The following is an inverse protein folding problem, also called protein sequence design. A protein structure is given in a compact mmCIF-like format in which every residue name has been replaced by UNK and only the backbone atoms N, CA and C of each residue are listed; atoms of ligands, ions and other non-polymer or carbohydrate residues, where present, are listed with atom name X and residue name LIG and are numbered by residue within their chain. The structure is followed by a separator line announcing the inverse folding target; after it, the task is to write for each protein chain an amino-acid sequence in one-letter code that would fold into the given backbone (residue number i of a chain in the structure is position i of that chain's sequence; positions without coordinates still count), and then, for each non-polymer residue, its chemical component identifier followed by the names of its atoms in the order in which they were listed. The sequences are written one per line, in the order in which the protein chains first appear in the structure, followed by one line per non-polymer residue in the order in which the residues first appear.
data_IF_800364241821
#
_entry.id   IF_800364241821
#
_cell.length_a   1.000
_cell.length_b   1.000
_cell.length_c   1.000
_cell.angle_alpha   90.00
_cell.angle_beta   90.00
_cell.angle_gamma   90.00
#
_symmetry.space_group_name_H-M   'P 1'
#
loop_
_entity.id
_entity.type
_entity.pdbx_description
1 polymer ?
#
# COMPACT_ATOMS: atom_id res chain seq x y z
N UNK A 1 -13.08 10.59 -2.67
CA UNK A 1 -12.36 10.70 -2.04
C UNK A 1 -12.40 9.23 -1.43
N UNK A 2 -10.90 9.18 -1.11
CA UNK A 2 -10.49 7.55 -0.36
C UNK A 2 -8.90 7.45 0.11
N UNK A 3 -9.45 6.93 1.42
CA UNK A 3 -8.34 6.82 2.73
C UNK A 3 -7.31 5.77 2.61
N UNK A 4 -6.31 5.60 2.28
CA UNK A 4 -5.22 4.58 2.19
C UNK A 4 -4.35 4.63 3.60
N UNK A 5 -4.49 3.53 4.43
CA UNK A 5 -3.66 3.65 5.91
C UNK A 5 -2.75 2.33 5.67
N UNK A 6 -1.55 2.67 6.24
CA UNK A 6 -0.53 1.69 6.86
C UNK A 6 -0.57 1.71 8.33
N UNK A 7 -0.89 0.59 8.83
CA UNK A 7 -1.35 0.02 10.08
C UNK A 7 0.27 -0.75 10.50
N UNK A 8 1.11 -0.62 11.70
CA UNK A 8 1.94 -1.92 11.96
C UNK A 8 0.83 -2.48 12.93
N UNK A 9 1.69 -3.49 13.41
CA UNK A 9 1.04 -5.22 13.96
C UNK A 9 0.82 -4.27 15.43
N UNK A 10 1.25 -3.19 15.57
CA UNK A 10 1.06 -2.59 17.09
C UNK A 10 -0.04 -1.96 17.11
N UNK A 11 -0.92 -1.96 16.02
CA UNK A 11 -1.95 -0.49 15.76
C UNK A 11 -1.70 0.98 16.19
N UNK A 12 -0.78 1.19 15.10
CA UNK A 12 -0.15 2.04 15.26
C UNK A 12 -0.09 2.63 13.71
N UNK A 13 -0.81 3.93 13.43
CA UNK A 13 -0.54 4.32 11.95
C UNK A 13 0.80 5.16 11.80
N UNK A 14 1.64 4.37 10.76
CA UNK A 14 2.72 4.52 10.34
C UNK A 14 3.14 5.67 8.96
N UNK A 15 1.87 5.42 7.88
CA UNK A 15 1.72 6.43 6.71
C UNK A 15 -0.24 6.45 6.16
N UNK A 16 -0.38 7.34 5.72
CA UNK A 16 -1.63 7.34 5.02
C UNK A 16 -1.53 8.28 3.53
N UNK A 17 -2.11 8.11 2.92
CA UNK A 17 -2.63 8.80 1.81
C UNK A 17 -4.05 8.89 1.22
N UNK A 18 -4.37 10.06 0.38
CA UNK A 18 -5.26 10.34 0.69
C UNK A 18 -5.92 10.80 -1.32
N UNK A 19 -6.23 9.90 -1.57
CA UNK A 19 -6.99 9.82 -2.90
C UNK A 19 -7.94 10.33 -3.74
N UNK A 20 -7.93 10.93 -4.79
CA UNK A 20 -9.63 11.22 -5.86
C UNK A 20 -10.08 9.78 -5.64
N UNK A 21 -11.54 9.64 -6.08
CA UNK A 21 -12.50 8.12 -5.65
C UNK A 21 -12.24 7.22 -6.69
N UNK A 22 -11.49 7.72 -7.86
CA UNK A 22 -11.12 7.07 -8.87
C UNK A 22 -9.79 6.55 -8.84
N UNK A 23 -8.92 6.72 -8.40
CA UNK A 23 -7.52 5.94 -7.97
C UNK A 23 -8.03 4.27 -7.58
N UNK A 24 -8.18 3.26 -8.38
CA UNK A 24 -8.12 2.11 -7.60
C UNK A 24 -6.57 1.75 -6.44
N UNK A 25 -7.43 0.72 -5.63
CA UNK A 25 -6.00 0.75 -4.74
C UNK A 25 -5.16 0.07 -5.23
N UNK A 26 -4.73 -0.93 -5.94
CA UNK A 26 -3.70 -1.86 -7.07
C UNK A 26 -3.01 -0.83 -7.82
N UNK A 27 -3.28 0.15 -7.44
CA UNK A 27 -2.14 1.46 -8.39
C UNK A 27 -0.91 1.21 -7.74
N UNK A 28 0.14 1.21 -8.90
CA UNK A 28 1.20 0.82 -9.02
C UNK A 28 1.97 1.95 -8.14
N UNK A 29 1.57 3.07 -8.56
CA UNK A 29 2.25 4.56 -7.94
C UNK A 29 2.00 4.90 -6.82
N UNK A 30 0.59 4.75 -6.46
CA UNK A 30 -0.21 4.94 -5.12
C UNK A 30 0.80 3.33 -3.90
N UNK A 31 1.22 2.48 -4.03
CA UNK A 31 1.95 1.99 -3.53
C UNK A 31 3.06 1.81 -3.23
N UNK A 32 3.76 2.39 -3.84
CA UNK A 32 5.20 2.55 -3.88
C UNK A 32 5.33 3.81 -3.21
N UNK A 33 4.24 4.44 -3.11
CA UNK A 33 4.37 6.00 -2.56
C UNK A 33 4.41 5.54 -0.62
N UNK A 34 3.24 4.76 -0.73
CA UNK A 34 2.83 4.42 0.34
C UNK A 34 3.83 3.47 0.92
N UNK A 35 5.14 2.76 0.54
CA UNK A 35 5.47 1.88 0.82
C UNK A 35 7.36 2.14 0.69
N UNK A 36 7.45 2.92 0.34
CA UNK A 36 8.59 3.83 -0.21
C UNK A 36 9.69 3.50 1.47
N UNK A 37 9.08 3.87 2.01
CA UNK A 37 9.99 4.10 3.36
C UNK A 37 9.53 3.21 4.38
N UNK A 38 8.75 1.80 4.26
CA UNK A 38 8.34 0.65 5.04
C UNK A 38 9.04 -1.05 4.52
N UNK A 39 9.79 -1.35 5.42
CA UNK A 39 10.71 -2.72 5.40
C UNK A 39 9.71 -3.65 6.02
N UNK A 40 10.05 -5.32 5.60
CA UNK A 40 9.40 -6.23 6.02
C UNK A 40 8.30 -7.16 5.23
N UNK A 41 7.48 -7.44 6.46
CA UNK A 41 5.95 -8.43 5.78
C UNK A 41 4.77 -7.18 5.46
N UNK A 42 4.60 -6.48 4.56
CA UNK A 42 3.26 -6.24 4.35
C UNK A 42 2.14 -7.27 3.97
N UNK A 43 0.58 -6.86 4.81
CA UNK A 43 -0.47 -7.14 4.50
C UNK A 43 -1.29 -6.61 4.37
N UNK A 44 -2.18 -6.77 3.29
CA UNK A 44 -3.28 -5.95 2.55
C UNK A 44 -4.29 -7.34 2.25
N UNK A 45 -5.32 -6.44 1.92
CA UNK A 45 -6.41 -7.24 1.15
C UNK A 45 -6.13 -7.72 -0.13
N UNK A 46 -6.90 -8.32 -0.53
CA UNK A 46 -7.02 -8.97 -1.74
C UNK A 46 -6.71 -7.71 -3.21
N UNK A 47 -7.69 -6.83 -2.73
CA UNK A 47 -7.28 -5.68 -3.57
C UNK A 47 -5.67 -5.43 -4.17
N UNK A 48 -5.19 -4.98 -3.30
CA UNK A 48 -3.94 -4.62 -3.23
C UNK A 48 -3.02 -5.74 -3.59
N UNK A 49 -3.06 -6.94 -3.74
CA UNK A 49 -1.75 -8.15 -4.31
C UNK A 49 -2.41 -8.59 -5.45
N UNK A 50 -3.42 -7.86 -6.04
CA UNK A 50 -3.26 -8.69 -7.51
C UNK A 50 -2.24 -8.36 -8.30
N UNK A 51 -1.34 -7.17 -8.36
CA UNK A 51 -0.29 -6.92 -9.04
C UNK A 51 0.96 -7.48 -8.62
N UNK A 52 1.43 -8.42 -9.59
CA UNK A 52 2.45 -9.55 -9.56
C UNK A 52 3.53 -9.00 -9.82
N UNK A 53 3.87 -7.95 -10.37
CA UNK A 53 5.27 -7.15 -10.74
C UNK A 53 5.45 -6.23 -9.59
N UNK A 54 4.69 -5.47 -8.87
CA UNK A 54 4.41 -4.84 -7.83
C UNK A 54 4.82 -5.50 -6.88
N UNK A 55 3.96 -6.56 -6.29
CA UNK A 55 4.91 -7.74 -5.13
C UNK A 55 6.00 -8.07 -5.70
N UNK A 56 6.68 -8.13 -6.58
CA UNK A 56 8.05 -8.59 -6.89
C UNK A 56 9.15 -7.34 -6.90
N UNK A 57 8.41 -6.22 -6.79
CA UNK A 57 9.58 -5.12 -6.22
C UNK A 57 9.24 -4.73 -4.95
N UNK A 58 8.39 -4.96 -4.12
CA UNK A 58 8.70 -5.04 -2.98
C UNK A 58 8.82 -5.62 -1.80
N UNK A 59 9.37 -7.27 -2.62
CA UNK A 59 10.28 -8.20 -2.09
C UNK A 59 11.62 -8.39 -2.84
N UNK A 60 12.05 -7.07 -3.18
CA UNK A 60 13.30 -7.03 -3.60
C UNK A 60 14.56 -5.80 -2.46
#
# INVERSE_FOLDING_TARGET
MNLQVVVTSQEEVIDFSLTPGNIADNNSDLLENLMENIQGKVYGDKGYLINSELFKKLSS
#
